data_IF_623454868002
#
_entry.id   IF_623454868002
#
_cell.length_a   1.000
_cell.length_b   1.000
_cell.length_c   1.000
_cell.angle_alpha   90.00
_cell.angle_beta   90.00
_cell.angle_gamma   90.00
#
_symmetry.space_group_name_H-M   'P 1'
#
loop_
_entity.id
_entity.type
_entity.pdbx_description
1 polymer ?
#
# COMPACT_ATOMS: atom_id res chain seq x y z
N UNK A 1 25.97 -18.65 -66.58
CA UNK A 1 27.05 -19.62 -65.87
C UNK A 1 26.75 -19.17 -64.17
N UNK A 2 25.48 -19.84 -63.43
CA UNK A 2 25.06 -20.86 -63.14
C UNK A 2 26.20 -21.67 -62.19
N UNK A 3 26.11 -21.38 -60.98
CA UNK A 3 25.78 -22.82 -59.81
C UNK A 3 25.42 -22.15 -58.94
N UNK A 4 24.07 -22.42 -58.32
CA UNK A 4 23.63 -22.70 -57.04
C UNK A 4 23.88 -23.46 -56.45
N UNK A 5 23.62 -23.47 -54.82
CA UNK A 5 23.73 -24.48 -53.54
C UNK A 5 23.40 -24.08 -52.43
N UNK A 6 22.75 -24.71 -52.40
CA UNK A 6 21.05 -25.42 -51.51
C UNK A 6 21.59 -26.34 -50.55
N UNK A 7 21.35 -25.82 -49.10
CA UNK A 7 21.86 -26.87 -48.02
C UNK A 7 21.19 -25.74 -46.63
N UNK A 8 20.65 -25.93 -45.88
CA UNK A 8 19.56 -27.48 -45.34
C UNK A 8 19.61 -26.92 -43.97
N UNK A 9 18.16 -26.47 -44.00
CA UNK A 9 17.54 -26.55 -42.43
C UNK A 9 17.45 -27.69 -41.18
N UNK A 10 17.95 -28.09 -40.35
CA UNK A 10 18.29 -29.31 -39.63
C UNK A 10 16.16 -28.69 -38.88
N UNK A 11 15.61 -30.03 -39.18
CA UNK A 11 14.07 -30.06 -38.32
C UNK A 11 14.42 -30.52 -36.52
N UNK A 12 13.58 -30.10 -35.92
CA UNK A 12 13.90 -30.83 -34.58
C UNK A 12 12.81 -31.61 -34.58
N UNK A 13 13.16 -32.89 -33.42
CA UNK A 13 12.42 -34.44 -33.56
C UNK A 13 11.20 -34.14 -32.87
N UNK A 14 9.91 -34.50 -33.33
CA UNK A 14 8.74 -34.55 -32.67
C UNK A 14 8.52 -35.34 -31.27
N UNK A 15 7.77 -34.78 -30.38
CA UNK A 15 8.03 -36.08 -28.70
C UNK A 15 6.33 -36.31 -29.31
N UNK A 16 6.47 -37.73 -28.67
CA UNK A 16 5.36 -38.78 -28.87
C UNK A 16 4.27 -38.00 -28.01
N UNK A 17 2.97 -37.60 -28.56
CA UNK A 17 1.93 -37.10 -27.46
C UNK A 17 1.35 -38.72 -27.28
N UNK A 18 1.35 -39.01 -25.97
CA UNK A 18 1.04 -40.12 -24.91
C UNK A 18 -1.00 -39.49 -24.89
N UNK A 19 -1.77 -39.91 -25.38
CA UNK A 19 -3.28 -40.19 -25.06
C UNK A 19 -3.37 -41.00 -24.07
N UNK A 20 -4.11 -40.31 -22.69
CA UNK A 20 -4.42 -41.05 -21.72
C UNK A 20 -5.96 -40.08 -20.88
N UNK A 21 -7.14 -41.11 -21.39
CA UNK A 21 -8.16 -40.18 -20.92
C UNK A 21 -8.45 -40.50 -19.63
N UNK A 22 -9.95 -39.37 -19.43
CA UNK A 22 -10.16 -39.66 -18.04
C UNK A 22 -10.91 -40.71 -17.27
N UNK A 23 -10.27 -41.44 -16.77
CA UNK A 23 -11.01 -42.75 -16.04
C UNK A 23 -12.22 -41.67 -14.89
N UNK A 24 -13.77 -41.62 -15.27
CA UNK A 24 -14.73 -41.56 -14.44
C UNK A 24 -14.95 -42.38 -13.32
N UNK A 25 -14.53 -42.08 -11.98
CA UNK A 25 -15.16 -42.86 -10.66
C UNK A 25 -16.35 -42.55 -9.82
N UNK A 26 -17.49 -43.02 -10.47
CA UNK A 26 -19.01 -42.98 -10.23
C UNK A 26 -18.53 -43.82 -8.59
N UNK A 27 -18.99 -42.97 -7.49
CA UNK A 27 -18.76 -43.25 -6.06
C UNK A 27 -20.65 -42.95 -5.82
N UNK A 28 -21.83 -44.42 -5.70
CA UNK A 28 -23.26 -44.41 -5.14
C UNK A 28 -23.39 -43.91 -3.91
N UNK A 29 -24.27 -42.96 -3.47
CA UNK A 29 -24.42 -43.15 -2.42
C UNK A 29 -25.76 -44.93 -1.73
N UNK A 30 -25.63 -44.67 -0.11
CA UNK A 30 -26.74 -45.15 -0.15
C UNK A 30 -27.79 -44.38 1.33
N UNK A 31 -28.99 -44.19 0.95
CA UNK A 31 -30.12 -44.02 1.62
C UNK A 31 -30.57 -44.87 2.77
N UNK A 32 -30.74 -44.64 3.84
CA UNK A 32 -31.46 -45.01 5.07
C UNK A 32 -32.16 -44.36 6.13
N UNK A 33 -33.65 -44.53 5.81
CA UNK A 33 -34.86 -43.61 6.36
C UNK A 33 -34.79 -43.91 8.14
N UNK A 34 -34.97 -43.00 8.76
CA UNK A 34 -36.08 -42.63 10.15
C UNK A 34 -36.81 -43.68 10.42
N UNK A 35 -37.60 -43.69 12.07
CA UNK A 35 -38.61 -43.27 12.48
C UNK A 35 -38.14 -42.33 14.01
N UNK A 36 -39.28 -41.67 13.69
CA UNK A 36 -39.74 -40.52 14.87
C UNK A 36 -40.23 -41.24 16.57
N UNK A 37 -39.33 -40.43 17.55
CA UNK A 37 -40.80 -40.20 18.54
C UNK A 37 -40.37 -38.91 19.65
N UNK A 38 -41.32 -38.28 20.04
CA UNK A 38 -41.79 -37.33 21.29
C UNK A 38 -43.20 -38.08 21.53
N UNK A 39 -43.53 -37.52 22.95
CA UNK A 39 -42.94 -37.43 24.30
C UNK A 39 -43.62 -37.68 25.79
N UNK A 40 -43.56 -37.16 26.67
CA UNK A 40 -43.82 -36.06 27.47
C UNK A 40 -43.85 -35.45 28.96
N UNK A 41 -44.82 -34.97 29.15
CA UNK A 41 -44.93 -33.62 29.42
C UNK A 41 -44.89 -33.24 30.68
N UNK A 42 -44.54 -31.54 31.47
CA UNK A 42 -44.90 -30.78 32.59
C UNK A 42 -44.85 -30.89 33.57
N UNK A 43 -44.67 -30.76 35.35
CA UNK A 43 -45.44 -29.18 34.73
C UNK A 43 -44.87 -28.04 35.43
N UNK A 44 -45.12 -26.54 36.21
CA UNK A 44 -44.64 -25.68 35.85
C UNK A 44 -44.20 -24.22 37.03
N UNK A 45 -43.89 -23.57 37.02
CA UNK A 45 -44.04 -21.93 37.75
C UNK A 45 -43.27 -22.22 39.37
N UNK A 46 -43.01 -20.70 40.05
CA UNK A 46 -42.38 -19.38 38.57
C UNK A 46 -41.33 -19.19 39.29
N UNK A 47 -41.01 -17.62 38.48
CA UNK A 47 -40.81 -16.50 38.62
C UNK A 47 -39.75 -16.03 40.21
N UNK A 48 -37.92 -15.35 39.41
CA UNK A 48 -37.43 -14.53 39.98
C UNK A 48 -36.88 -13.95 38.88
N UNK A 49 -36.97 -12.64 39.17
CA UNK A 49 -36.67 -11.44 38.59
C UNK A 49 -35.16 -10.84 39.12
N UNK A 50 -33.65 -11.60 38.35
CA UNK A 50 -32.96 -10.47 39.01
C UNK A 50 -32.13 -10.09 37.45
N UNK A 51 -32.14 -8.36 37.92
CA UNK A 51 -31.60 -7.50 36.83
C UNK A 51 -30.25 -8.07 36.78
N UNK A 52 -29.71 -8.78 35.24
CA UNK A 52 -28.45 -9.08 35.05
C UNK A 52 -27.97 -7.40 34.45
N UNK A 53 -26.99 -6.92 34.81
CA UNK A 53 -27.17 -5.29 34.47
C UNK A 53 -26.96 -5.01 32.94
N UNK A 54 -27.22 -3.91 32.10
CA UNK A 54 -26.41 -3.02 31.39
C UNK A 54 -25.13 -3.61 30.66
N UNK A 55 -25.51 -3.51 29.50
CA UNK A 55 -23.95 -3.60 28.61
C UNK A 55 -22.98 -2.37 28.55
N UNK A 56 -21.78 -2.86 28.74
CA UNK A 56 -20.39 -2.51 28.86
C UNK A 56 -20.52 -1.03 27.45
N UNK A 57 -21.04 0.34 28.00
CA UNK A 57 -21.07 1.42 27.16
C UNK A 57 -20.18 3.16 27.65
N UNK A 58 -18.78 2.02 27.65
CA UNK A 58 -17.75 3.53 28.10
C UNK A 58 -17.09 3.35 27.12
N UNK A 59 -16.72 2.18 25.85
CA UNK A 59 -15.88 2.90 24.76
C UNK A 59 -16.09 3.52 23.81
N UNK A 60 -17.67 3.09 23.19
CA UNK A 60 -18.49 3.64 22.38
C UNK A 60 -19.09 5.39 22.46
N UNK A 61 -18.45 5.35 23.65
CA UNK A 61 -19.62 6.42 23.92
C UNK A 61 -17.60 8.09 23.96
N UNK A 62 -16.29 7.26 24.41
CA UNK A 62 -15.26 8.01 24.11
C UNK A 62 -15.04 7.36 23.16
N UNK A 63 -14.87 6.93 21.87
CA UNK A 63 -14.29 6.62 20.70
C UNK A 63 -15.87 7.95 19.56
N UNK A 64 -17.00 8.12 20.48
CA UNK A 64 -18.01 8.78 19.79
C UNK A 64 -17.64 10.67 19.86
N UNK A 65 -17.15 10.55 20.92
CA UNK A 65 -16.42 11.97 21.58
C UNK A 65 -15.13 12.32 21.53
N UNK A 66 -14.13 11.29 20.96
CA UNK A 66 -12.67 11.61 20.22
C UNK A 66 -13.05 11.58 18.79
N UNK A 67 -14.24 11.16 17.67
CA UNK A 67 -14.65 11.37 16.53
C UNK A 67 -14.99 13.05 16.40
N UNK A 68 -16.11 13.34 17.26
CA UNK A 68 -16.60 14.61 17.21
C UNK A 68 -15.14 15.56 17.80
N UNK A 69 -14.44 15.69 18.01
CA UNK A 69 -13.38 16.20 18.84
C UNK A 69 -12.56 16.58 17.43
N UNK A 70 -12.24 15.27 16.63
CA UNK A 70 -11.33 15.18 15.46
C UNK A 70 -11.95 15.95 14.24
N UNK A 71 -13.69 16.05 14.05
CA UNK A 71 -14.37 16.42 13.21
C UNK A 71 -14.59 17.64 13.28
N UNK A 72 -14.21 18.64 14.67
CA UNK A 72 -14.30 19.96 14.89
C UNK A 72 -12.90 20.52 14.63
N UNK A 73 -11.69 19.70 14.77
CA UNK A 73 -10.34 19.95 14.56
C UNK A 73 -10.17 20.21 12.97
N UNK A 74 -10.97 19.18 12.16
CA UNK A 74 -10.85 19.44 10.66
C UNK A 74 -11.61 20.68 10.13
N UNK A 75 -12.72 20.34 10.95
CA UNK A 75 -13.32 21.65 9.88
C UNK A 75 -13.10 22.82 10.28
N UNK A 76 -12.32 23.09 11.61
CA UNK A 76 -11.29 24.79 11.77
C UNK A 76 -10.36 24.94 11.24
N UNK A 77 -9.66 23.74 10.33
CA UNK A 77 -8.26 23.86 9.70
C UNK A 77 -8.51 23.68 7.93
N UNK A 78 -9.58 22.93 7.97
CA UNK A 78 -9.80 22.46 6.28
C UNK A 78 -11.15 23.18 5.93
N UNK A 79 -11.90 23.53 6.83
CA UNK A 79 -13.09 24.37 5.61
C UNK A 79 -13.33 25.74 6.44
N UNK A 80 -12.50 26.58 6.91
CA UNK A 80 -13.23 27.47 7.73
C UNK A 80 -14.33 28.63 6.87
N UNK A 81 -14.59 28.67 5.72
CA UNK A 81 -15.24 29.20 5.21
C UNK A 81 -16.70 28.66 5.24
N UNK A 82 -16.73 27.59 5.59
CA UNK A 82 -18.00 26.72 5.79
C UNK A 82 -18.78 27.96 6.68
N UNK A 83 -18.12 28.42 7.84
CA UNK A 83 -18.80 29.40 8.83
C UNK A 83 -19.35 30.74 8.66
N UNK A 84 -18.90 30.93 7.12
CA UNK A 84 -19.03 32.72 6.59
C UNK A 84 -19.93 33.16 5.59
N UNK A 85 -20.91 31.87 5.07
CA UNK A 85 -21.80 31.86 4.20
C UNK A 85 -22.97 32.12 4.42
N UNK A 86 -23.95 33.15 5.23
CA UNK A 86 -25.16 33.77 5.17
C UNK A 86 -25.76 33.29 6.43
N UNK A 87 -26.88 34.72 6.63
CA UNK A 87 -27.62 35.11 7.58
C UNK A 87 -28.77 33.67 7.95
N UNK A 88 -28.84 33.09 6.56
CA UNK A 88 -29.82 31.88 6.63
C UNK A 88 -29.19 30.45 7.24
N UNK A 89 -27.92 30.41 7.80
CA UNK A 89 -27.83 29.18 7.90
C UNK A 89 -27.86 29.05 9.51
N UNK A 90 -27.94 29.95 10.47
CA UNK A 90 -28.10 30.10 11.59
C UNK A 90 -29.22 29.32 12.54
N UNK A 91 -30.58 28.75 11.70
CA UNK A 91 -31.75 28.26 11.91
C UNK A 91 -31.77 26.88 12.09
N UNK A 92 -30.78 25.90 11.33
CA UNK A 92 -30.87 24.57 11.38
C UNK A 92 -29.26 23.96 11.98
N UNK A 93 -29.91 23.82 13.64
CA UNK A 93 -28.98 23.27 14.07
C UNK A 93 -28.38 21.98 14.15
N UNK A 94 -27.34 21.25 12.91
CA UNK A 94 -26.91 20.62 12.78
C UNK A 94 -25.34 21.04 11.74
N UNK A 95 -24.80 21.01 12.34
CA UNK A 95 -23.49 21.30 10.77
C UNK A 95 -23.23 20.53 9.93
N UNK A 96 -22.92 20.76 8.76
CA UNK A 96 -23.04 19.87 7.44
C UNK A 96 -22.46 18.96 7.85
N UNK A 97 -22.58 17.06 7.15
CA UNK A 97 -21.47 16.37 7.33
C UNK A 97 -20.63 16.83 6.64
N UNK A 98 -19.58 16.38 7.01
CA UNK A 98 -18.07 16.51 6.69
C UNK A 98 -17.77 15.88 4.63
N UNK A 99 -18.72 14.93 4.72
CA UNK A 99 -18.59 13.73 3.95
C UNK A 99 -18.97 14.91 2.23
N UNK A 100 -20.02 15.96 2.52
CA UNK A 100 -20.29 16.92 1.68
C UNK A 100 -19.24 18.13 1.54
N UNK A 101 -18.02 18.39 2.43
CA UNK A 101 -17.52 19.59 2.39
C UNK A 101 -15.90 18.90 2.09
N UNK A 102 -15.81 17.81 1.82
CA UNK A 102 -14.26 17.62 1.41
C UNK A 102 -14.45 16.44 0.26
N UNK A 103 -13.76 16.02 -0.80
CA UNK A 103 -13.34 15.01 -1.31
C UNK A 103 -13.39 13.55 -0.95
N UNK A 104 -13.76 12.57 -0.66
CA UNK A 104 -13.81 11.22 -0.52
C UNK A 104 -12.66 10.76 -0.52
N UNK A 105 -11.22 10.81 0.56
CA UNK A 105 -10.17 10.23 0.12
C UNK A 105 -10.16 7.79 0.10
N UNK A 106 -11.14 7.42 0.86
CA UNK A 106 -10.98 6.28 0.03
C UNK A 106 -12.37 5.70 0.41
N UNK A 107 -12.37 4.74 0.24
CA UNK A 107 -13.86 3.79 0.09
C UNK A 107 -14.62 3.84 1.70
N UNK A 108 -13.82 3.80 2.85
CA UNK A 108 -14.03 4.10 4.03
C UNK A 108 -14.62 4.82 5.06
N UNK A 109 -15.21 5.75 4.94
CA UNK A 109 -15.66 7.22 5.54
C UNK A 109 -14.61 7.48 7.31
N UNK A 110 -14.57 6.08 7.97
CA UNK A 110 -13.80 6.16 9.08
C UNK A 110 -12.57 6.43 9.38
N UNK A 111 -11.76 5.73 7.96
CA UNK A 111 -10.35 5.46 7.37
C UNK A 111 -10.10 7.66 6.87
N UNK A 112 -11.07 7.90 6.55
CA UNK A 112 -10.94 9.11 5.77
C UNK A 112 -11.30 10.09 7.05
N UNK A 113 -11.89 9.86 7.66
CA UNK A 113 -11.65 10.76 8.72
C UNK A 113 -10.35 11.18 9.67
N UNK A 114 -9.95 9.97 10.28
CA UNK A 114 -8.75 9.67 11.08
C UNK A 114 -7.58 10.24 9.67
N UNK A 115 -7.52 9.99 8.32
CA UNK A 115 -6.41 10.38 7.33
C UNK A 115 -6.98 12.11 7.43
N UNK A 116 -7.78 12.95 7.57
CA UNK A 116 -7.88 13.91 7.36
C UNK A 116 -7.95 14.73 8.67
N UNK A 117 -8.13 14.18 9.98
CA UNK A 117 -7.17 14.86 11.04
C UNK A 117 -5.60 14.53 10.92
N UNK A 118 -4.74 14.24 10.32
CA UNK A 118 -3.36 14.01 9.79
C UNK A 118 -2.95 15.29 9.10
N UNK A 119 -4.08 15.23 8.11
CA UNK A 119 -4.04 15.94 6.93
C UNK A 119 -3.78 17.51 7.52
N UNK A 120 -5.10 17.88 8.22
CA UNK A 120 -5.62 18.78 9.48
C UNK A 120 -4.37 19.32 9.81
N UNK A 121 -3.90 18.50 11.07
CA UNK A 121 -2.69 18.60 11.31
C UNK A 121 -0.90 19.33 10.44
N UNK A 122 -0.88 18.63 9.89
CA UNK A 122 -0.24 18.59 8.49
C UNK A 122 -0.22 20.21 8.00
N UNK A 123 -1.66 20.64 7.03
CA UNK A 123 -1.83 21.53 6.76
C UNK A 123 -1.36 22.81 8.10
N UNK A 124 -2.65 22.87 8.89
CA UNK A 124 -2.32 23.78 10.15
C UNK A 124 -0.62 24.16 10.62
N UNK A 125 0.00 23.42 10.74
CA UNK A 125 1.72 23.18 11.03
C UNK A 125 2.64 23.58 10.35
N UNK A 126 2.38 22.87 8.72
CA UNK A 126 3.70 23.77 7.69
C UNK A 126 3.13 24.21 6.62
N UNK A 127 1.68 24.35 6.49
CA UNK A 127 1.35 25.16 5.48
C UNK A 127 0.77 26.41 6.04
N UNK A 128 -0.26 26.43 7.05
CA UNK A 128 -0.30 27.64 7.61
C UNK A 128 0.57 28.66 8.53
N UNK A 129 1.40 28.21 8.80
CA UNK A 129 2.48 28.53 9.37
C UNK A 129 3.40 29.89 8.74
N UNK A 130 2.88 29.70 7.68
CA UNK A 130 3.99 30.50 6.45
C UNK A 130 2.83 31.33 5.72
N UNK A 131 1.62 30.45 5.10
CA UNK A 131 1.25 30.83 3.80
C UNK A 131 0.03 31.83 4.62
N UNK A 132 -0.69 31.87 5.54
CA UNK A 132 -1.23 32.96 6.46
C UNK A 132 -1.11 33.89 6.91
N UNK A 133 0.17 34.77 6.71
CA UNK A 133 1.35 35.33 6.32
C UNK A 133 1.44 35.99 5.41
N UNK A 134 1.45 35.50 4.15
CA UNK A 134 1.45 36.49 2.89
C UNK A 134 -0.16 36.43 2.46
N UNK A 135 -0.76 35.32 2.36
CA UNK A 135 -2.35 35.50 1.24
C UNK A 135 -3.48 34.72 2.87
N UNK A 136 -4.79 35.98 2.74
CA UNK A 136 -5.41 35.22 3.62
C UNK A 136 -5.82 34.13 3.08
N UNK A 137 -6.14 33.92 1.64
CA UNK A 137 -7.27 32.86 1.18
C UNK A 137 -6.59 31.25 1.32
N UNK A 138 -7.35 30.41 0.81
CA UNK A 138 -6.95 28.60 1.24
C UNK A 138 -7.32 27.86 0.25
N UNK A 139 -7.16 28.90 -1.32
CA UNK A 139 -7.16 28.07 -2.60
C UNK A 139 -5.92 27.05 -2.72
N UNK A 140 -4.63 27.54 -2.19
CA UNK A 140 -3.73 26.51 -1.94
C UNK A 140 -3.53 25.23 -1.54
N UNK A 141 -4.55 25.17 0.17
CA UNK A 141 -4.70 24.07 0.63
C UNK A 141 -6.22 23.53 0.46
N UNK A 142 -6.83 24.13 -0.44
CA UNK A 142 -7.62 23.04 -1.54
C UNK A 142 -7.50 22.41 -2.22
N UNK A 143 -6.13 23.20 -3.12
CA UNK A 143 -5.41 22.22 -4.11
C UNK A 143 -4.90 20.70 -3.54
N UNK A 144 -4.03 21.35 -2.27
CA UNK A 144 -3.03 20.11 -1.65
C UNK A 144 -4.25 18.87 -1.23
N UNK A 145 -5.29 19.38 -0.71
CA UNK A 145 -6.46 18.43 -0.21
C UNK A 145 -6.92 17.15 -1.48
N UNK A 146 -7.49 18.55 -2.60
CA UNK A 146 -7.74 18.05 -4.16
C UNK A 146 -6.35 16.86 -4.46
N UNK A 147 -5.44 17.40 -4.73
CA UNK A 147 -4.28 16.13 -5.25
C UNK A 147 -4.35 15.21 -4.48
N UNK A 148 -3.99 15.05 -2.97
CA UNK A 148 -4.29 13.84 -1.90
C UNK A 148 -5.18 13.23 -2.15
N UNK A 149 -6.48 13.73 -2.32
CA UNK A 149 -7.74 12.93 -2.83
C UNK A 149 -7.27 11.99 -4.13
N UNK A 150 -7.03 12.75 -4.96
CA UNK A 150 -6.54 11.99 -6.22
C UNK A 150 -5.48 11.01 -5.94
N UNK A 151 -4.59 10.74 -5.53
CA UNK A 151 -3.14 10.02 -4.84
C UNK A 151 -4.10 8.58 -4.48
N UNK A 152 -4.47 9.14 -3.33
CA UNK A 152 -5.25 8.25 -2.38
C UNK A 152 -6.27 7.49 -2.84
N UNK A 153 -7.08 8.19 -3.76
CA UNK A 153 -8.38 7.32 -4.66
C UNK A 153 -7.48 6.53 -5.75
N UNK A 154 -6.53 6.97 -6.52
CA UNK A 154 -5.30 6.08 -7.45
C UNK A 154 -4.68 4.86 -6.92
N UNK A 155 -4.30 5.06 -5.70
CA UNK A 155 -3.48 4.39 -4.94
C UNK A 155 -4.30 3.09 -4.28
N UNK A 156 -5.66 3.35 -4.09
CA UNK A 156 -7.09 2.17 -3.53
C UNK A 156 -7.57 1.75 -4.53
N UNK A 157 -7.32 2.58 -6.10
CA UNK A 157 -7.88 1.62 -6.85
C UNK A 157 -6.73 0.55 -7.57
N UNK A 158 -5.76 0.70 -7.80
CA UNK A 158 -4.54 0.13 -7.94
C UNK A 158 -4.46 -1.18 -7.14
N UNK A 159 -4.51 -0.94 -5.77
CA UNK A 159 -4.57 -1.86 -4.53
C UNK A 159 -5.62 -3.04 -4.74
N UNK A 160 -6.62 -2.49 -5.12
CA UNK A 160 -8.05 -3.30 -5.13
C UNK A 160 -7.54 -4.26 -6.56
N UNK A 161 -6.71 -3.98 -7.49
CA UNK A 161 -6.33 -4.88 -8.69
C UNK A 161 -5.47 -5.43 -8.12
N UNK A 162 -4.57 -5.36 -7.23
CA UNK A 162 -3.54 -6.62 -6.62
C UNK A 162 -4.11 -7.36 -5.70
N UNK A 163 -3.72 -8.19 -6.05
CA UNK A 163 -3.97 -9.90 -5.17
C UNK A 163 -3.40 -9.90 -4.48
N UNK A 164 -3.54 -9.14 -3.24
CA UNK A 164 -3.22 -9.20 -2.16
C UNK A 164 -2.70 -10.61 -1.00
N UNK A 165 -3.89 -11.82 -1.36
CA UNK A 165 -3.67 -13.58 -0.80
C UNK A 165 -2.24 -13.36 -1.71
N UNK A 166 -2.29 -13.51 -3.05
CA UNK A 166 -0.91 -14.01 -4.02
C UNK A 166 0.35 -13.17 -3.85
N UNK A 167 0.15 -12.27 -3.48
CA UNK A 167 1.30 -10.95 -2.74
C UNK A 167 1.67 -11.46 -1.63
N UNK A 168 1.26 -12.13 -0.72
CA UNK A 168 1.45 -12.20 0.81
C UNK A 168 1.90 -13.59 1.54
N UNK A 169 1.34 -14.65 0.46
CA UNK A 169 1.23 -16.42 0.51
C UNK A 169 2.06 -16.63 -0.65
N UNK A 170 2.66 -16.22 -1.85
CA UNK A 170 3.40 -16.34 -2.50
C UNK A 170 4.35 -15.57 -2.77
N UNK A 171 4.52 -14.61 -3.49
CA UNK A 171 5.33 -12.92 -4.22
C UNK A 171 6.29 -13.06 -2.81
N UNK A 172 6.04 -12.64 -1.62
CA UNK A 172 7.08 -12.60 -0.31
C UNK A 172 7.59 -13.57 0.05
N UNK A 173 7.53 -14.41 0.23
CA UNK A 173 7.66 -15.37 1.05
C UNK A 173 8.55 -16.37 -0.14
N UNK A 174 8.45 -15.87 -1.55
CA UNK A 174 9.38 -16.32 -2.82
C UNK A 174 10.35 -16.04 -2.66
N UNK A 175 10.28 -14.94 -2.61
CA UNK A 175 11.43 -13.32 -2.75
C UNK A 175 12.55 -13.94 -1.37
N UNK A 176 11.69 -14.03 -0.26
CA UNK A 176 12.31 -14.63 0.97
C UNK A 176 13.29 -15.86 0.69
N UNK A 177 12.72 -16.49 0.28
CA UNK A 177 13.07 -18.67 0.04
C UNK A 177 14.43 -17.92 -0.58
N UNK A 178 14.25 -17.07 -1.89
CA UNK A 178 15.17 -16.61 -3.26
C UNK A 178 16.52 -15.85 -2.03
N UNK A 179 16.31 -15.23 -1.24
CA UNK A 179 17.50 -14.62 -0.58
C UNK A 179 17.85 -15.34 -0.01
N UNK A 180 17.51 -16.34 1.15
CA UNK A 180 17.60 -17.23 1.86
C UNK A 180 18.75 -18.63 0.90
N UNK A 181 18.56 -18.80 -0.05
CA UNK A 181 19.04 -19.79 -0.94
C UNK A 181 20.63 -19.07 -1.37
N UNK A 182 20.30 -17.80 -1.72
CA UNK A 182 21.66 -17.04 -2.31
C UNK A 182 22.62 -17.06 -1.21
N UNK A 183 21.64 -16.90 -0.49
CA UNK A 183 22.87 -16.37 1.24
C UNK A 183 23.53 -17.69 1.47
N UNK A 184 22.93 -18.86 1.86
CA UNK A 184 23.30 -20.10 2.25
C UNK A 184 24.33 -20.55 0.95
N UNK A 185 24.00 -20.29 -0.09
CA UNK A 185 24.57 -20.84 -1.56
C UNK A 185 26.14 -20.23 -1.23
N UNK A 186 26.16 -18.68 -1.05
CA UNK A 186 27.28 -18.12 -1.09
C UNK A 186 27.98 -18.61 0.27
N UNK A 187 27.37 -18.26 1.59
CA UNK A 187 28.31 -18.62 2.50
C UNK A 187 28.69 -20.37 2.39
N UNK A 188 28.12 -21.28 1.79
CA UNK A 188 28.57 -22.56 2.08
C UNK A 188 30.12 -23.13 0.81
N UNK A 189 30.47 -21.85 0.24
CA UNK A 189 31.20 -21.75 -0.78
C UNK A 189 32.39 -22.21 -0.05
N UNK A 190 33.36 -23.21 -0.43
CA UNK A 190 34.93 -23.82 0.38
C UNK A 190 36.17 -23.07 -0.60
N UNK A 191 35.74 -22.32 -1.40
CA UNK A 191 36.91 -21.32 -1.60
C UNK A 191 37.33 -20.56 -0.63
N UNK A 192 38.28 -20.34 0.34
CA UNK A 192 39.60 -19.56 0.67
C UNK A 192 38.71 -17.99 1.04
N UNK A 193 39.01 -17.96 2.80
CA UNK A 193 38.50 -16.67 2.84
C UNK A 193 37.04 -16.22 3.38
N UNK A 194 36.42 -16.28 4.78
CA UNK A 194 35.62 -15.92 4.77
C UNK A 194 35.47 -14.60 5.00
N UNK A 195 35.63 -13.27 4.76
CA UNK A 195 35.84 -12.29 4.89
C UNK A 195 34.86 -11.58 4.13
N UNK A 196 34.19 -10.67 4.65
CA UNK A 196 32.45 -10.00 4.44
C UNK A 196 32.60 -9.63 3.27
N UNK A 197 33.58 -9.47 2.57
CA UNK A 197 33.61 -8.83 1.25
C UNK A 197 33.75 -9.93 0.30
N UNK A 198 34.07 -10.54 0.78
CA UNK A 198 33.94 -12.15 -0.42
C UNK A 198 32.47 -12.69 -0.55
N UNK A 199 31.93 -12.70 0.91
CA UNK A 199 30.24 -13.28 0.97
C UNK A 199 29.62 -12.05 0.47
N UNK A 200 30.13 -10.82 0.63
CA UNK A 200 28.94 -9.85 -0.15
C UNK A 200 29.22 -9.63 -1.58
N UNK A 201 30.05 -10.19 -2.45
CA UNK A 201 30.58 -10.21 -3.92
C UNK A 201 29.47 -11.57 -4.30
N UNK A 202 29.59 -12.67 -3.71
CA UNK A 202 29.44 -14.29 -4.27
C UNK A 202 27.63 -13.87 -3.70
N UNK A 203 27.46 -13.16 -2.90
CA UNK A 203 25.80 -12.91 -2.84
C UNK A 203 25.02 -12.13 -4.03
N UNK A 204 25.85 -10.88 -4.35
CA UNK A 204 25.57 -10.16 -5.16
C UNK A 204 25.57 -10.67 -6.73
N UNK A 205 26.73 -11.74 -7.07
CA UNK A 205 26.71 -12.80 -8.49
C UNK A 205 25.45 -13.80 -8.44
N UNK A 206 24.80 -14.00 -7.06
CA UNK A 206 23.56 -14.95 -7.59
C UNK A 206 22.44 -13.39 -7.32
N UNK A 207 22.37 -12.62 -6.78
CA UNK A 207 21.15 -11.99 -6.63
C UNK A 207 21.87 -10.74 -7.09
N UNK A 208 22.20 -10.14 -8.49
CA UNK A 208 22.25 -8.85 -8.83
C UNK A 208 21.03 -8.03 -8.60
N UNK A 209 21.51 -6.61 -7.90
CA UNK A 209 20.74 -5.46 -7.90
C UNK A 209 21.49 -4.16 -8.23
N UNK A 210 20.35 -3.43 -9.30
CA UNK A 210 21.16 -2.21 -10.08
C UNK A 210 21.64 -1.34 -9.23
N UNK A 211 21.29 -1.25 -8.26
CA UNK A 211 21.85 -0.21 -7.18
C UNK A 211 22.47 -0.29 -5.83
N UNK A 212 22.97 -1.87 -6.15
CA UNK A 212 24.05 -2.23 -5.41
C UNK A 212 25.67 -2.61 -5.75
N UNK A 213 25.49 -2.26 -7.10
CA UNK A 213 26.58 -2.53 -7.97
C UNK A 213 27.43 -1.07 -8.16
N UNK A 214 28.64 -1.26 -8.13
CA UNK A 214 29.93 -2.37 -7.70
C UNK A 214 29.24 -2.25 -6.42
N UNK A 215 29.99 -3.86 -5.95
CA UNK A 215 30.09 -4.20 -4.13
C UNK A 215 31.37 -3.17 -3.74
N UNK A 216 30.55 -3.02 -2.73
CA UNK A 216 31.66 -1.89 -1.73
C UNK A 216 32.60 -2.79 -1.16
N UNK A 217 34.28 -2.28 -1.30
CA UNK A 217 35.27 -2.70 -0.86
C UNK A 217 36.03 -1.92 -0.18
N UNK A 218 35.83 -2.05 1.56
CA UNK A 218 36.57 -1.37 2.24
C UNK A 218 37.98 -0.49 1.86
N UNK A 219 38.55 -0.66 1.14
CA UNK A 219 39.72 -0.29 0.54
C UNK A 219 39.83 0.01 -0.63
N UNK A 220 38.13 0.51 -1.40
CA UNK A 220 37.99 0.81 -2.79
C UNK A 220 36.82 1.67 -2.36
N UNK A 221 37.79 3.10 -2.29
CA UNK A 221 36.43 4.12 -2.14
C UNK A 221 36.06 4.52 -3.75
N UNK A 222 36.56 4.59 -4.50
CA UNK A 222 35.84 4.66 -5.65
C UNK A 222 35.03 3.80 -6.22
N UNK A 223 34.97 2.65 -6.00
CA UNK A 223 33.64 1.62 -5.58
C UNK A 223 32.96 2.08 -5.28
N UNK A 224 32.96 2.12 -3.32
CA UNK A 224 32.05 3.19 -2.92
C UNK A 224 31.38 4.15 -3.10
N UNK A 225 32.33 5.41 -3.55
CA UNK A 225 30.88 6.39 -4.31
C UNK A 225 30.58 6.24 -5.65
N UNK A 226 30.98 5.35 -6.43
CA UNK A 226 30.11 4.24 -7.60
C UNK A 226 28.66 3.90 -7.12
N UNK A 227 29.00 3.08 -6.23
CA UNK A 227 27.58 2.46 -5.35
C UNK A 227 26.68 3.40 -4.65
N UNK A 228 27.23 4.52 -4.35
CA UNK A 228 26.23 5.59 -4.15
C UNK A 228 25.76 6.51 -4.89
N UNK A 229 26.31 6.65 -6.63
CA UNK A 229 25.75 7.23 -7.10
C UNK A 229 24.81 6.28 -7.74
N UNK A 230 24.95 5.20 -8.05
CA UNK A 230 24.23 4.59 -8.60
C UNK A 230 22.47 4.31 -7.57
N UNK A 231 22.88 4.17 -6.21
CA UNK A 231 21.68 4.44 -5.49
C UNK A 231 20.86 5.15 -5.28
N UNK A 232 21.74 6.33 -5.59
CA UNK A 232 20.61 7.35 -5.55
C UNK A 232 20.36 8.04 -6.94
N UNK A 233 20.46 7.22 -7.49
CA UNK A 233 19.83 7.22 -9.60
C UNK A 233 18.94 6.39 -9.21
N UNK A 234 18.57 5.36 -8.96
CA UNK A 234 18.18 4.27 -8.55
C UNK A 234 16.99 4.45 -7.66
N UNK A 235 16.95 5.42 -6.47
CA UNK A 235 15.86 6.03 -5.64
C UNK A 235 14.82 7.27 -6.66
N UNK A 236 15.96 7.93 -7.38
CA UNK A 236 15.20 9.04 -7.82
C UNK A 236 14.58 8.58 -9.23
N UNK A 237 14.93 7.18 -10.17
CA UNK A 237 14.46 6.61 -11.02
C UNK A 237 12.85 5.51 -9.92
N UNK A 238 12.85 5.43 -8.84
CA UNK A 238 11.76 4.83 -8.31
C UNK A 238 10.51 5.88 -7.73
N UNK A 239 11.18 7.16 -7.35
CA UNK A 239 10.72 8.14 -6.82
C UNK A 239 9.70 8.88 -8.29
N UNK A 240 10.57 8.85 -9.37
CA UNK A 240 9.75 9.34 -10.66
C UNK A 240 8.83 8.50 -10.87
N UNK A 241 8.99 6.93 -11.01
CA UNK A 241 7.88 5.50 -11.11
C UNK A 241 6.87 6.06 -10.50
N UNK A 242 6.77 5.94 -9.15
CA UNK A 242 5.91 6.49 -8.03
C UNK A 242 5.13 7.57 -8.15
N UNK A 243 5.78 8.59 -8.83
CA UNK A 243 5.02 10.37 -9.40
C UNK A 243 3.86 9.87 -9.88
N UNK A 244 4.55 9.51 -11.34
CA UNK A 244 4.04 9.06 -12.80
C UNK A 244 2.71 8.04 -12.59
N UNK A 245 2.58 7.50 -10.90
CA UNK A 245 1.59 6.46 -10.98
C UNK A 245 0.66 7.13 -9.91
N UNK A 246 0.65 7.80 -8.85
CA UNK A 246 0.18 8.24 -8.54
C UNK A 246 -0.67 9.99 -8.75
N UNK A 247 0.43 10.57 -8.88
CA UNK A 247 0.08 11.88 -9.70
C UNK A 247 -0.84 12.14 -10.50
N UNK A 248 -1.95 13.45 -10.51
CA UNK A 248 -2.52 13.38 -12.00
C UNK A 248 -2.06 13.92 -12.97
N UNK A 249 -2.23 13.88 -14.18
CA UNK A 249 -1.65 13.97 -15.10
C UNK A 249 -0.87 15.31 -15.29
N UNK A 250 -2.26 16.35 -15.26
CA UNK A 250 -1.98 17.84 -14.80
C UNK A 250 -1.08 18.18 -13.69
N UNK A 251 -1.10 17.52 -12.40
CA UNK A 251 -0.25 17.82 -11.75
C UNK A 251 1.72 17.28 -12.21
N UNK A 252 1.67 16.54 -12.82
CA UNK A 252 2.75 15.62 -13.42
C UNK A 252 3.40 16.37 -14.51
N UNK A 253 2.29 17.47 -15.24
CA UNK A 253 3.20 18.25 -15.89
C UNK A 253 3.99 18.94 -15.38
N UNK A 254 3.35 19.19 -13.83
CA UNK A 254 4.41 20.59 -13.04
C UNK A 254 5.68 20.41 -13.35
N UNK A 255 6.97 20.49 -14.02
CA UNK A 255 8.05 20.40 -13.82
C UNK A 255 8.50 20.72 -11.94
N UNK A 256 8.31 21.79 -11.66
CA UNK A 256 8.34 22.20 -10.34
C UNK A 256 7.88 21.45 -9.27
N UNK A 257 6.60 20.76 -9.21
CA UNK A 257 6.08 20.21 -8.39
C UNK A 257 6.67 18.48 -8.18
N UNK A 258 7.04 17.97 -9.76
CA UNK A 258 7.07 16.84 -9.90
C UNK A 258 8.63 16.43 -9.56
N UNK A 259 9.76 17.64 -9.75
CA UNK A 259 11.17 17.92 -9.21
C UNK A 259 11.24 17.59 -7.50
N UNK A 260 10.58 18.54 -6.80
CA UNK A 260 10.41 18.67 -5.57
C UNK A 260 9.88 17.34 -4.78
N UNK A 261 9.26 17.17 -4.98
CA UNK A 261 8.01 15.87 -4.92
C UNK A 261 8.79 14.62 -4.84
N UNK A 262 9.67 15.03 -6.08
CA UNK A 262 10.60 13.33 -6.76
C UNK A 262 11.43 13.49 -6.04
N UNK A 263 12.57 15.12 -5.19
CA UNK A 263 13.15 14.60 -4.88
C UNK A 263 12.93 14.64 -3.03
N UNK A 264 12.24 15.11 -2.46
CA UNK A 264 11.77 14.45 -1.33
C UNK A 264 11.28 13.15 -1.10
N UNK A 265 10.56 12.22 -2.35
CA UNK A 265 10.38 11.32 -2.03
C UNK A 265 11.54 10.18 -2.24
N UNK A 266 12.95 10.90 -3.19
CA UNK A 266 14.34 9.87 -3.14
C UNK A 266 15.19 10.59 -2.30
N UNK A 267 15.34 11.33 -1.71
CA UNK A 267 16.09 11.83 -0.80
C UNK A 267 15.40 11.98 0.86
N UNK A 268 14.66 11.86 1.39
CA UNK A 268 13.66 12.30 2.85
C UNK A 268 13.27 10.87 2.85
N UNK A 269 12.19 10.50 1.86
CA UNK A 269 11.96 9.29 2.36
C UNK A 269 12.58 7.83 2.28
N UNK A 270 12.77 7.42 0.68
CA UNK A 270 13.43 6.38 0.50
C UNK A 270 15.20 6.44 0.78
N UNK A 271 16.00 7.90 1.27
CA UNK A 271 17.22 8.31 1.05
C UNK A 271 17.73 8.43 2.71
N UNK A 272 17.19 7.37 3.49
CA UNK A 272 17.83 7.56 4.89
C UNK A 272 18.82 6.98 4.69
N UNK A 273 19.88 7.31 4.82
CA UNK A 273 21.61 6.91 5.32
C UNK A 273 21.83 7.33 6.88
N UNK A 274 21.62 6.75 8.03
CA UNK A 274 22.48 7.02 9.83
C UNK A 274 24.07 8.07 9.51
#
# INVERSE_FOLDING_TARGET
MSTGNNGGRPRPPQAVASKSGPIASSAKQPTLAVPSSKPPSTPRSPSQTLQAGKPSAPSSQIDAANDKATAALIRRVLCPQSSNYGPDQRERGTPRPLEELLPPLTSSNEVDLQLYALIAIIIKEFVYAWYSTITPDHTFSDEIIQIIAHCTRALEQRLRQVDVDALVLDEIPALVEAHIVAFRTAYQNPHMNRSASYLHTAYHTLNPHPALFPVPDASDTTAIAEQQKRETAYRQLLAQGVLAVLLPTEDLENVYLRTLVGDILADMILGERP
#
